data_IF_732907143004
#
_entry.id   IF_732907143004
#
_cell.length_a   1.000
_cell.length_b   1.000
_cell.length_c   1.000
_cell.angle_alpha   90.00
_cell.angle_beta   90.00
_cell.angle_gamma   90.00
#
_symmetry.space_group_name_H-M   'P 1'
#
loop_
_entity.id
_entity.type
_entity.pdbx_description
1 polymer ?
#
# COMPACT_ATOMS: atom_id res chain seq x y z
N UNK A 1 10.25 31.31 3.15
CA UNK A 1 9.70 29.82 3.51
C UNK A 1 11.12 29.11 3.96
N UNK A 2 10.94 27.85 4.70
CA UNK A 2 12.44 27.08 4.62
C UNK A 2 12.37 26.06 3.14
N UNK A 3 13.67 25.73 2.52
CA UNK A 3 12.72 24.94 1.34
C UNK A 3 13.22 23.81 2.42
N UNK A 4 12.13 22.75 1.48
CA UNK A 4 11.35 21.66 1.78
C UNK A 4 12.42 20.64 1.47
N UNK A 5 13.52 19.71 1.64
CA UNK A 5 14.55 18.49 1.11
C UNK A 5 14.15 17.38 0.28
N UNK A 6 12.88 18.32 0.05
CA UNK A 6 12.37 16.96 -1.19
C UNK A 6 11.32 17.52 -2.26
N UNK A 7 11.31 17.12 -3.29
CA UNK A 7 10.96 17.60 -4.74
C UNK A 7 9.44 17.69 -4.64
N UNK A 8 8.66 19.02 -4.49
CA UNK A 8 7.34 19.37 -4.78
C UNK A 8 7.01 19.01 -5.81
N UNK A 9 5.68 17.82 -6.15
CA UNK A 9 5.00 17.70 -7.60
C UNK A 9 5.09 19.81 -7.74
N UNK A 10 5.38 19.76 -9.51
CA UNK A 10 4.87 21.36 -9.98
C UNK A 10 3.30 21.53 -10.14
N UNK A 11 2.38 20.64 -9.49
CA UNK A 11 1.24 20.84 -9.67
C UNK A 11 0.70 21.82 -7.95
N UNK A 12 1.06 21.57 -7.31
CA UNK A 12 1.80 22.06 -6.00
C UNK A 12 2.72 23.27 -5.75
N UNK A 13 3.39 23.05 -6.48
CA UNK A 13 4.44 24.38 -6.37
C UNK A 13 4.04 25.81 -6.20
N UNK A 14 3.12 26.10 -6.93
CA UNK A 14 2.63 27.38 -7.24
C UNK A 14 1.72 27.83 -5.91
N UNK A 15 1.07 26.70 -5.28
CA UNK A 15 0.67 27.10 -3.84
C UNK A 15 1.37 27.22 -2.71
N UNK A 16 3.06 26.54 -3.03
CA UNK A 16 4.17 26.86 -1.59
C UNK A 16 4.54 28.18 -1.79
N UNK A 17 4.73 29.24 -3.12
CA UNK A 17 5.33 30.20 -3.69
C UNK A 17 4.07 30.94 -3.03
N UNK A 18 3.09 31.19 -3.41
CA UNK A 18 1.87 32.07 -3.35
C UNK A 18 1.34 32.44 -2.01
N UNK A 19 2.08 31.19 -1.19
CA UNK A 19 1.64 31.06 0.48
C UNK A 19 2.15 32.29 1.24
N UNK A 20 3.15 32.31 0.67
CA UNK A 20 3.78 34.19 1.64
C UNK A 20 3.05 35.48 1.44
N UNK A 21 1.87 35.70 0.37
CA UNK A 21 1.54 36.89 -0.02
C UNK A 21 -0.10 36.08 0.70
N UNK A 22 -0.46 35.54 0.83
CA UNK A 22 -1.65 35.31 0.96
C UNK A 22 -2.30 33.72 1.99
N UNK A 23 -2.00 33.89 3.04
CA UNK A 23 -1.81 32.33 3.45
C UNK A 23 -3.02 31.98 3.89
N UNK A 24 -4.17 32.50 3.74
CA UNK A 24 -5.55 31.81 4.59
C UNK A 24 -6.47 31.68 3.12
N UNK A 25 -6.07 32.63 2.38
CA UNK A 25 -6.53 32.21 0.57
C UNK A 25 -6.08 30.98 -0.33
N UNK A 26 -5.04 30.87 0.05
CA UNK A 26 -4.63 29.92 -0.75
C UNK A 26 -4.62 28.55 0.06
N UNK A 27 -4.45 28.83 1.40
CA UNK A 27 -4.45 27.38 2.13
C UNK A 27 -6.40 26.43 1.52
N UNK A 28 -7.04 27.73 2.02
CA UNK A 28 -8.63 27.55 1.09
C UNK A 28 -8.92 26.76 -0.49
N UNK A 29 -7.64 27.49 -1.06
CA UNK A 29 -7.41 26.75 -2.66
C UNK A 29 -6.75 25.85 -2.77
N UNK A 30 -5.92 24.96 -1.91
CA UNK A 30 -5.44 23.99 -2.16
C UNK A 30 -6.05 22.62 -1.26
N UNK A 31 -7.34 23.56 -0.44
CA UNK A 31 -8.07 21.89 0.14
C UNK A 31 -9.16 21.98 -0.56
N UNK A 32 -9.98 22.76 -1.45
CA UNK A 32 -10.56 22.40 -2.87
C UNK A 32 -9.79 22.08 -3.31
N UNK A 33 -8.65 22.06 -3.83
CA UNK A 33 -8.00 21.10 -5.26
C UNK A 33 -8.04 19.64 -4.50
N UNK A 34 -7.57 19.55 -3.16
CA UNK A 34 -7.26 18.36 -2.68
C UNK A 34 -8.40 17.48 -3.20
N UNK A 35 -9.58 18.08 -2.48
CA UNK A 35 -10.79 17.03 -2.66
C UNK A 35 -11.73 16.76 -3.79
N UNK A 36 -10.55 17.39 -4.91
CA UNK A 36 -10.88 16.76 -6.37
C UNK A 36 -9.88 16.00 -6.51
N UNK A 37 -9.26 16.02 -6.23
CA UNK A 37 -8.00 15.12 -7.02
C UNK A 37 -7.97 13.78 -6.02
N UNK A 38 -8.24 13.09 -5.18
CA UNK A 38 -8.75 12.44 -4.15
C UNK A 38 -7.43 11.92 -3.83
N UNK A 39 -6.61 10.65 -3.25
CA UNK A 39 -5.81 10.86 -2.06
C UNK A 39 -4.59 10.99 -2.68
N UNK A 40 -4.11 12.08 -1.98
CA UNK A 40 -2.55 12.93 -2.45
C UNK A 40 -2.23 12.83 -0.95
N UNK A 41 -1.12 12.49 -0.99
CA UNK A 41 -0.30 12.41 0.68
C UNK A 41 0.79 13.24 0.91
N UNK A 42 1.19 13.78 -0.26
CA UNK A 42 2.21 15.40 -0.32
C UNK A 42 1.38 16.68 -0.51
N UNK A 43 0.01 16.52 -0.73
CA UNK A 43 -0.88 17.79 -0.90
C UNK A 43 -1.51 17.68 0.71
N UNK A 44 -1.65 16.76 1.57
CA UNK A 44 -2.14 16.77 2.43
C UNK A 44 -1.26 17.21 3.45
N UNK A 45 0.29 16.83 3.72
CA UNK A 45 1.10 17.37 4.04
C UNK A 45 1.64 18.90 4.06
N UNK A 46 0.99 19.34 2.94
CA UNK A 46 1.18 20.66 2.63
C UNK A 46 0.26 21.68 3.35
N UNK A 47 -1.04 20.57 3.23
CA UNK A 47 -2.02 21.59 3.96
C UNK A 47 -2.06 21.65 5.70
N UNK A 48 -1.26 20.34 5.84
CA UNK A 48 -0.97 20.08 7.33
C UNK A 48 0.20 21.12 7.99
N UNK A 49 0.93 21.37 7.32
CA UNK A 49 2.14 22.60 7.59
C UNK A 49 1.99 23.78 7.48
N UNK A 50 0.74 24.44 6.45
CA UNK A 50 0.27 25.89 6.27
C UNK A 50 -0.65 25.98 7.80
N UNK A 51 -1.27 25.24 7.75
CA UNK A 51 -2.29 25.49 9.08
C UNK A 51 -1.55 25.17 10.47
N UNK A 52 -0.16 24.87 10.75
CA UNK A 52 0.97 24.46 11.46
C UNK A 52 1.34 25.90 11.58
N UNK A 53 1.62 26.64 10.17
CA UNK A 53 2.16 28.13 10.08
C UNK A 53 1.44 29.51 10.61
N UNK A 54 -0.51 28.71 10.13
CA UNK A 54 -1.28 29.73 11.08
C UNK A 54 -1.96 29.13 12.40
N UNK A 55 -0.36 28.60 13.24
CA UNK A 55 -1.29 28.52 14.52
C UNK A 55 -2.65 27.51 14.65
N UNK A 56 -3.18 26.87 13.71
CA UNK A 56 -4.33 25.74 13.53
C UNK A 56 -3.79 24.60 13.98
N UNK A 57 -3.48 23.80 14.70
CA UNK A 57 -2.84 22.93 15.23
C UNK A 57 -4.26 22.04 15.08
N UNK A 58 -5.39 22.26 15.11
CA UNK A 58 -6.30 20.98 15.28
C UNK A 58 -6.42 20.32 13.67
N UNK A 59 -6.64 21.36 12.78
CA UNK A 59 -6.55 20.72 11.21
C UNK A 59 -5.09 20.60 10.84
N UNK A 60 -4.19 21.23 11.29
CA UNK A 60 -2.71 20.80 10.93
C UNK A 60 -2.76 19.17 11.65
N UNK A 61 -3.00 18.90 12.54
CA UNK A 61 -2.89 17.14 13.40
C UNK A 61 -3.42 16.14 12.00
N UNK A 62 -4.97 16.64 11.97
CA UNK A 62 -5.87 16.24 11.02
C UNK A 62 -6.10 15.65 9.43
N UNK A 63 -4.86 16.90 9.08
CA UNK A 63 -4.27 16.64 7.89
C UNK A 63 -3.32 15.73 7.67
N UNK A 64 -2.10 16.20 8.56
CA UNK A 64 -1.06 15.07 8.76
C UNK A 64 -1.41 13.64 9.06
N UNK A 65 -2.64 13.39 9.92
CA UNK A 65 -3.04 11.90 9.81
C UNK A 65 -3.17 11.72 8.49
N UNK A 66 -4.11 12.21 7.60
CA UNK A 66 -4.68 11.91 6.35
C UNK A 66 -3.37 11.64 5.16
N UNK A 67 -2.64 12.59 5.36
CA UNK A 67 -0.95 12.52 4.83
C UNK A 67 -0.47 11.09 4.94
N UNK A 68 -0.47 10.45 6.50
CA UNK A 68 0.17 9.23 7.01
C UNK A 68 -0.34 7.93 6.64
N UNK A 69 -1.66 8.30 6.32
CA UNK A 69 -3.04 7.21 5.76
C UNK A 69 -3.02 6.91 4.30
N UNK A 70 -2.45 7.76 3.75
CA UNK A 70 -2.10 7.94 2.24
C UNK A 70 -0.59 7.38 1.53
N UNK A 71 0.22 7.69 2.36
CA UNK A 71 1.36 6.89 1.96
C UNK A 71 1.90 6.43 3.26
N UNK A 72 1.46 5.16 3.94
CA UNK A 72 2.48 4.60 5.03
C UNK A 72 3.33 3.76 4.67
N UNK A 73 4.46 4.20 5.69
CA UNK A 73 5.93 3.57 5.22
C UNK A 73 6.62 4.28 4.13
N UNK A 74 6.08 5.82 4.25
CA UNK A 74 6.98 6.98 3.73
C UNK A 74 7.94 7.14 4.61
N UNK A 75 8.98 7.00 5.00
CA UNK A 75 9.55 7.59 5.75
C UNK A 75 9.56 9.08 6.71
N UNK A 76 9.00 10.04 5.86
CA UNK A 76 8.43 11.16 5.81
C UNK A 76 7.13 11.60 6.44
N UNK A 77 6.45 10.61 5.93
CA UNK A 77 4.93 10.60 7.07
C UNK A 77 4.89 9.87 7.83
N UNK A 78 5.76 9.00 8.52
CA UNK A 78 5.92 8.44 9.50
C UNK A 78 5.81 9.23 10.61
N UNK A 79 7.02 10.30 10.22
CA UNK A 79 7.50 11.34 11.31
C UNK A 79 7.18 12.63 11.14
N UNK A 80 5.82 12.87 10.31
CA UNK A 80 5.45 14.22 10.04
C UNK A 80 4.74 14.75 11.49
N UNK A 81 4.74 14.02 12.92
CA UNK A 81 4.30 14.59 13.71
C UNK A 81 5.99 15.79 14.23
N UNK A 82 7.17 14.83 14.16
CA UNK A 82 7.95 14.98 14.71
C UNK A 82 8.36 16.55 13.66
N UNK A 83 8.34 16.75 11.99
CA UNK A 83 8.55 17.58 11.32
C UNK A 83 7.72 18.58 11.72
N UNK A 84 6.24 18.44 12.55
CA UNK A 84 5.32 19.51 12.55
C UNK A 84 5.80 19.95 14.23
N UNK A 85 6.70 19.35 14.52
CA UNK A 85 7.33 19.95 16.15
C UNK A 85 8.63 20.82 16.10
N UNK A 86 9.15 20.20 15.18
CA UNK A 86 10.38 21.01 14.90
C UNK A 86 11.07 20.92 13.40
N UNK A 87 10.17 21.92 12.75
CA UNK A 87 10.32 22.59 11.78
C UNK A 87 12.35 22.82 11.15
N UNK A 88 12.76 22.97 12.29
CA UNK A 88 14.17 23.45 11.88
C UNK A 88 15.32 22.08 12.25
N UNK A 89 14.12 20.91 12.17
CA UNK A 89 15.25 19.54 12.11
C UNK A 89 15.04 18.55 11.16
N UNK A 90 14.14 19.35 9.60
CA UNK A 90 14.54 18.36 8.98
C UNK A 90 15.18 16.90 8.29
N UNK A 91 16.94 17.74 8.50
CA UNK A 91 18.24 16.72 8.73
C UNK A 91 18.55 16.15 9.75
N UNK A 92 17.69 16.02 11.28
CA UNK A 92 18.32 15.32 12.13
C UNK A 92 17.93 14.34 12.02
N UNK A 93 19.18 13.34 12.35
CA UNK A 93 19.32 12.02 12.34
C UNK A 93 18.62 10.95 13.06
N UNK A 94 17.73 10.36 12.14
CA UNK A 94 16.60 9.66 12.23
C UNK A 94 17.10 8.36 13.16
N UNK A 95 17.28 7.84 14.39
CA UNK A 95 17.78 7.31 15.34
C UNK A 95 17.49 5.76 14.49
N UNK A 96 18.54 5.32 13.83
CA UNK A 96 18.37 3.75 13.16
C UNK A 96 17.91 2.60 14.45
N UNK A 97 18.82 2.94 15.60
CA UNK A 97 18.02 1.81 16.32
C UNK A 97 17.02 2.58 16.89
N UNK A 98 15.87 2.22 16.90
CA UNK A 98 14.51 2.00 17.60
C UNK A 98 14.84 1.33 18.82
N UNK A 99 14.87 2.40 19.69
CA UNK A 99 14.50 1.90 21.39
C UNK A 99 13.19 1.56 21.64
N UNK A 100 12.96 0.80 21.18
CA UNK A 100 11.48 0.54 21.58
C UNK A 100 11.67 -0.47 23.03
N UNK A 101 11.36 0.22 24.00
CA UNK A 101 11.74 0.03 25.45
C UNK A 101 10.42 -1.06 25.99
N UNK A 102 9.85 -1.68 24.69
CA UNK A 102 8.53 -2.87 25.05
C UNK A 102 8.94 -3.50 24.27
N UNK A 103 8.97 -5.16 24.96
CA UNK A 103 8.77 -6.41 24.46
C UNK A 103 7.77 -6.43 23.03
N UNK A 104 6.77 -5.74 22.70
CA UNK A 104 5.58 -5.56 21.94
C UNK A 104 6.17 -5.27 20.21
N UNK A 105 6.85 -6.22 19.96
CA UNK A 105 6.92 -6.13 18.75
C UNK A 105 5.40 -6.62 18.40
N UNK A 106 4.44 -5.38 18.02
CA UNK A 106 3.60 -5.70 16.86
C UNK A 106 3.94 -6.20 15.80
N UNK A 107 3.36 -7.63 16.05
CA UNK A 107 4.08 -8.18 14.61
C UNK A 107 3.15 -7.45 13.35
N UNK A 108 3.49 -5.97 13.13
CA UNK A 108 3.39 -5.70 11.27
C UNK A 108 4.40 -6.49 10.91
N UNK A 109 3.56 -7.93 10.92
CA UNK A 109 4.26 -8.93 9.26
C UNK A 109 5.11 -8.16 8.70
N UNK A 110 6.04 -8.72 8.35
CA UNK A 110 6.93 -8.39 6.97
C UNK A 110 6.08 -8.62 5.82
N UNK A 111 5.38 -7.45 5.42
CA UNK A 111 4.61 -7.58 4.52
C UNK A 111 5.34 -7.27 2.84
N UNK A 112 6.56 -7.74 3.37
CA UNK A 112 6.87 -7.47 1.53
C UNK A 112 6.14 -8.19 0.86
N UNK A 113 4.85 -7.43 0.47
CA UNK A 113 4.04 -7.46 -0.50
C UNK A 113 5.07 -6.79 -1.66
N UNK A 114 4.93 -7.54 -2.56
CA UNK A 114 5.97 -6.79 -3.89
C UNK A 114 5.73 -4.97 -3.94
N UNK A 115 4.22 -4.59 -3.80
CA UNK A 115 3.90 -3.30 -3.89
C UNK A 115 4.54 -2.25 -2.76
N UNK A 116 4.83 -3.08 -1.53
CA UNK A 116 5.36 -2.44 -0.40
C UNK A 116 7.20 -1.91 -0.69
N UNK A 117 7.47 -2.10 -1.64
CA UNK A 117 9.00 -2.05 -1.91
C UNK A 117 9.06 -1.23 -3.71
N UNK A 118 8.70 0.14 -3.20
CA UNK A 118 8.21 1.10 -4.25
C UNK A 118 9.54 1.24 -5.26
N UNK A 119 10.92 0.69 -4.95
CA UNK A 119 11.82 0.42 -6.14
C UNK A 119 12.15 -0.51 -6.75
N UNK A 120 11.16 -1.81 -6.25
CA UNK A 120 11.03 -3.10 -7.17
C UNK A 120 9.81 -2.51 -8.06
N UNK A 121 8.93 -1.85 -7.61
CA UNK A 121 7.24 -1.71 -8.13
C UNK A 121 7.66 -0.63 -9.19
N UNK A 122 8.78 0.42 -9.10
CA UNK A 122 8.87 1.19 -10.19
C UNK A 122 10.14 0.78 -11.40
N UNK A 123 10.69 -0.24 -10.94
CA UNK A 123 11.73 -1.01 -12.14
C UNK A 123 10.75 -1.77 -12.58
N UNK A 124 9.46 -2.65 -12.07
CA UNK A 124 8.66 -2.97 -13.00
C UNK A 124 7.53 -2.31 -13.60
N UNK A 125 7.24 -1.04 -12.97
CA UNK A 125 6.58 -0.54 -14.36
C UNK A 125 7.25 0.35 -15.51
N UNK A 126 8.78 0.53 -15.38
CA UNK A 126 9.75 0.97 -15.85
C UNK A 126 9.82 0.18 -16.93
N UNK A 127 10.02 -0.65 -16.66
CA UNK A 127 10.14 -2.16 -17.75
C UNK A 127 9.03 -2.40 -18.41
N UNK A 128 8.04 -2.40 -17.89
CA UNK A 128 6.27 -2.45 -18.87
C UNK A 128 6.37 -0.81 -19.60
N UNK A 129 6.69 0.18 -19.58
CA UNK A 129 6.85 1.01 -20.30
C UNK A 129 7.46 1.20 -21.26
N UNK A 130 8.69 0.35 -21.16
CA UNK A 130 9.50 0.04 -22.74
C UNK A 130 8.66 -0.60 -23.70
N UNK A 131 7.74 -1.88 -22.95
CA UNK A 131 6.82 -2.25 -24.23
C UNK A 131 5.32 -1.02 -24.28
N UNK A 132 5.63 -0.04 -24.59
CA UNK A 132 4.55 0.60 -25.10
C UNK A 132 3.74 -0.32 -26.53
N UNK A 133 2.77 -0.55 -26.09
CA UNK A 133 1.16 -0.79 -27.04
C UNK A 133 1.13 0.21 -27.91
N UNK A 134 1.59 -0.17 -29.47
CA UNK A 134 1.28 0.17 -30.68
C UNK A 134 0.10 -0.22 -30.39
N UNK A 135 -0.90 1.56 -29.96
CA UNK A 135 -2.47 1.44 -30.03
C UNK A 135 -2.47 1.40 -32.00
N UNK A 136 -3.28 0.63 -32.17
CA UNK A 136 -4.16 0.19 -33.72
C UNK A 136 -4.73 1.23 -34.20
N UNK A 137 -4.04 1.80 -35.60
CA UNK A 137 -5.15 2.90 -35.67
C UNK A 137 -6.13 1.94 -36.27
N UNK A 138 -7.76 3.41 -36.58
CA UNK A 138 -8.83 2.61 -36.47
C UNK A 138 -9.05 1.43 -37.65
N UNK A 139 -8.15 1.18 -38.25
CA UNK A 139 -7.84 0.24 -39.54
C UNK A 139 -8.03 -1.43 -39.12
N UNK A 140 -7.78 -1.63 -38.12
CA UNK A 140 -7.42 -3.20 -37.79
C UNK A 140 -8.50 -3.98 -36.63
N UNK A 141 -9.41 -4.47 -37.10
CA UNK A 141 -10.65 -5.57 -36.85
C UNK A 141 -10.83 -5.84 -35.46
N UNK A 142 -11.44 -4.68 -34.72
CA UNK A 142 -11.35 -5.78 -33.17
C UNK A 142 -12.17 -6.83 -32.68
N UNK A 143 -11.13 -7.37 -32.24
CA UNK A 143 -12.32 -8.14 -31.55
C UNK A 143 -12.34 -8.14 -30.41
N UNK A 144 -14.10 -8.20 -30.91
CA UNK A 144 -14.95 -7.78 -29.70
C UNK A 144 -15.48 -9.85 -29.23
N UNK A 145 -14.84 -9.93 -29.19
CA UNK A 145 -14.77 -11.62 -27.86
C UNK A 145 -14.99 -11.51 -26.62
N UNK A 146 -15.93 -11.95 -26.28
CA UNK A 146 -16.83 -12.36 -24.69
C UNK A 146 -16.04 -12.77 -23.67
N UNK A 147 -14.87 -12.27 -23.25
CA UNK A 147 -13.20 -12.65 -22.33
C UNK A 147 -14.50 -13.07 -21.27
N UNK A 148 -15.64 -12.68 -20.45
CA UNK A 148 -16.55 -13.07 -19.96
C UNK A 148 -16.26 -14.70 -19.16
N UNK A 149 -16.41 -15.67 -20.46
CA UNK A 149 -16.17 -16.82 -20.62
C UNK A 149 -15.12 -17.67 -20.10
N UNK A 150 -13.60 -16.75 -20.03
CA UNK A 150 -12.51 -17.01 -19.65
C UNK A 150 -12.30 -16.80 -18.15
N UNK A 151 -13.14 -16.11 -17.84
CA UNK A 151 -12.86 -15.11 -16.67
C UNK A 151 -14.23 -16.14 -15.43
N UNK A 152 -14.42 -17.11 -15.95
CA UNK A 152 -15.36 -17.95 -15.05
C UNK A 152 -14.59 -19.83 -14.53
N UNK A 153 -13.25 -19.86 -15.10
CA UNK A 153 -12.56 -20.64 -15.38
C UNK A 153 -11.45 -20.11 -14.16
N UNK A 154 -11.21 -19.61 -13.38
CA UNK A 154 -10.68 -18.74 -12.09
C UNK A 154 -10.74 -19.12 -10.92
N UNK A 155 -12.35 -19.99 -10.91
CA UNK A 155 -12.40 -20.30 -10.02
C UNK A 155 -12.01 -21.97 -9.18
N UNK A 156 -10.58 -21.98 -10.22
CA UNK A 156 -10.13 -23.58 -10.28
C UNK A 156 -8.40 -23.21 -9.93
N UNK A 157 -8.34 -21.76 -9.19
CA UNK A 157 -6.77 -21.37 -8.78
C UNK A 157 -7.00 -21.92 -7.16
N UNK A 158 -6.60 -23.29 -7.39
CA UNK A 158 -6.15 -23.78 -5.81
C UNK A 158 -4.78 -23.56 -5.70
N UNK A 159 -4.34 -23.01 -4.42
CA UNK A 159 -3.28 -22.37 -4.05
C UNK A 159 -2.70 -22.95 -2.57
N UNK A 160 -1.56 -23.51 -2.54
CA UNK A 160 -1.20 -24.20 -1.35
C UNK A 160 -1.50 -23.06 -0.13
N UNK A 161 -1.85 -21.63 -0.39
CA UNK A 161 -1.67 -20.42 0.74
C UNK A 161 -3.22 -20.62 1.29
N UNK A 162 -4.32 -20.50 -0.08
CA UNK A 162 -5.59 -20.54 0.03
C UNK A 162 -6.27 -22.00 0.82
N UNK A 163 -5.08 -23.32 0.71
CA UNK A 163 -5.68 -24.15 1.41
C UNK A 163 -5.46 -24.36 3.24
N UNK A 164 -4.14 -23.27 3.28
CA UNK A 164 -3.35 -22.91 4.86
C UNK A 164 -4.56 -22.22 5.39
N UNK A 165 -5.01 -20.81 4.67
CA UNK A 165 -6.02 -19.94 5.55
C UNK A 165 -7.42 -20.86 5.86
N UNK A 166 -7.99 -21.35 5.11
CA UNK A 166 -9.35 -22.68 5.07
C UNK A 166 -8.86 -23.26 6.65
N UNK A 167 -7.74 -23.98 6.82
CA UNK A 167 -7.42 -24.61 7.70
C UNK A 167 -7.06 -23.96 9.39
N UNK A 168 -6.42 -22.95 9.01
CA UNK A 168 -6.67 -21.89 9.99
C UNK A 168 -7.79 -20.78 10.34
N UNK A 169 -9.07 -21.05 9.42
CA UNK A 169 -10.40 -20.93 9.70
C UNK A 169 -10.76 -21.69 10.18
N UNK A 170 -10.43 -22.96 10.80
CA UNK A 170 -11.44 -24.05 11.54
C UNK A 170 -12.04 -24.79 9.95
N UNK A 171 -12.03 -24.38 8.75
CA UNK A 171 -12.92 -25.27 7.23
C UNK A 171 -11.76 -26.00 7.21
N UNK A 172 -11.65 -27.17 7.97
CA UNK A 172 -10.89 -28.53 7.86
C UNK A 172 -10.85 -29.11 6.30
N UNK A 173 -12.54 -29.70 6.26
CA UNK A 173 -12.90 -30.53 5.03
C UNK A 173 -12.48 -29.51 3.57
N UNK A 174 -12.88 -28.05 3.51
CA UNK A 174 -12.40 -27.40 2.60
C UNK A 174 -10.79 -27.11 2.27
N UNK A 175 -9.87 -27.08 3.54
CA UNK A 175 -8.62 -27.40 3.38
C UNK A 175 -8.26 -28.98 2.57
N UNK A 176 -8.57 -29.74 3.21
CA UNK A 176 -8.50 -31.06 2.57
C UNK A 176 -8.76 -31.30 1.46
N UNK A 177 -9.77 -30.69 0.75
CA UNK A 177 -10.16 -30.80 -0.93
C UNK A 177 -9.43 -29.90 -1.61
N UNK A 178 -8.66 -29.35 -1.04
CA UNK A 178 -7.81 -27.91 -1.72
C UNK A 178 -6.36 -28.91 -1.66
N UNK A 179 -6.27 -29.60 -0.67
CA UNK A 179 -4.64 -30.37 -1.06
C UNK A 179 -4.83 -31.20 -1.74
N UNK A 180 -6.35 -32.30 -1.67
CA UNK A 180 -6.42 -33.15 -2.93
C UNK A 180 -6.76 -32.68 -4.08
N UNK A 181 -6.93 -31.39 -4.50
CA UNK A 181 -6.70 -31.17 -5.48
C UNK A 181 -5.30 -30.74 -6.19
N UNK A 182 -4.22 -30.17 -5.13
CA UNK A 182 -2.66 -29.93 -5.12
C UNK A 182 -2.19 -30.75 -5.28
N UNK A 183 -2.63 -32.40 -5.01
CA UNK A 183 -1.83 -33.11 -5.57
C UNK A 183 -2.25 -34.06 -6.71
N UNK A 184 -2.95 -33.36 -7.36
CA UNK A 184 -3.48 -34.17 -8.48
C UNK A 184 -2.31 -32.94 -9.69
N UNK A 185 -2.70 -31.84 -8.91
CA UNK A 185 -1.69 -30.82 -10.04
C UNK A 185 -0.28 -30.82 -9.80
N UNK A 186 0.34 -30.85 -8.73
CA UNK A 186 1.87 -30.70 -8.47
C UNK A 186 2.00 -32.32 -7.71
N UNK A 187 2.74 -33.16 -8.50
CA UNK A 187 2.97 -34.84 -7.80
C UNK A 187 4.23 -34.33 -7.36
N UNK A 188 5.32 -33.35 -7.67
CA UNK A 188 6.42 -33.11 -6.94
C UNK A 188 6.32 -33.19 -5.50
N UNK A 189 5.23 -31.97 -4.86
CA UNK A 189 4.69 -31.87 -3.72
C UNK A 189 3.70 -32.70 -3.07
N UNK A 190 3.11 -34.16 -3.76
CA UNK A 190 2.11 -34.63 -2.93
C UNK A 190 2.56 -34.78 -1.43
N UNK A 191 3.87 -35.90 -1.47
CA UNK A 191 3.93 -36.04 -0.20
C UNK A 191 3.95 -35.01 0.86
N UNK A 192 4.05 -33.53 0.30
CA UNK A 192 3.99 -32.48 1.53
C UNK A 192 2.83 -32.56 1.87
N UNK A 193 1.69 -32.59 0.93
CA UNK A 193 0.31 -31.77 0.50
C UNK A 193 -0.32 -33.35 1.74
N UNK A 194 -0.17 -34.50 0.95
CA UNK A 194 -0.30 -35.75 1.86
C UNK A 194 -0.02 -35.47 3.51
N UNK A 195 1.28 -35.04 4.07
CA UNK A 195 1.51 -34.51 5.23
C UNK A 195 0.40 -33.97 6.00
N UNK A 196 0.15 -32.77 4.90
CA UNK A 196 -0.90 -31.73 5.67
C UNK A 196 -2.32 -32.05 5.88
N UNK A 197 -2.82 -33.06 5.14
CA UNK A 197 -4.07 -33.64 5.41
C UNK A 197 -3.55 -34.78 6.07
N UNK A 198 -3.07 -35.41 6.62
CA UNK A 198 -2.85 -36.19 8.02
C UNK A 198 -3.01 -35.42 9.31
N UNK A 199 -2.08 -34.84 9.58
CA UNK A 199 -2.43 -33.43 10.39
C UNK A 199 -3.62 -32.67 10.79
N UNK A 200 -4.43 -32.66 9.15
CA UNK A 200 -6.23 -31.85 9.65
C UNK A 200 -6.88 -33.07 9.79
N UNK A 201 -7.10 -34.08 9.58
CA UNK A 201 -7.44 -35.40 9.64
C UNK A 201 -7.37 -36.00 11.59
N UNK A 202 -5.98 -36.11 11.61
CA UNK A 202 -5.05 -36.34 13.39
C UNK A 202 -5.98 -35.35 14.26
N UNK A 203 -5.98 -34.03 13.92
CA UNK A 203 -6.60 -32.57 14.90
C UNK A 203 -8.15 -32.62 14.35
N UNK A 204 -8.66 -33.85 13.77
CA UNK A 204 -10.42 -33.21 13.73
C UNK A 204 -11.05 -34.56 14.99
N UNK A 205 -9.62 -35.36 14.67
CA UNK A 205 -10.25 -37.13 16.11
C UNK A 205 -9.75 -36.34 17.44
N UNK A 206 -9.19 -35.67 17.54
CA UNK A 206 -8.58 -34.94 19.21
C UNK A 206 -9.30 -33.98 19.32
N UNK A 207 -10.86 -33.63 19.01
CA UNK A 207 -11.74 -32.32 19.02
C UNK A 207 -12.97 -32.59 18.95
N UNK A 208 -13.15 -34.30 19.03
CA UNK A 208 -14.67 -34.88 19.40
C UNK A 208 -14.24 -35.55 21.16
#
# INVERSE_FOLDING_TARGET
MQQLPFNIPKSLSSYVEKFGDNPEEITRKLRKHLKKRGPDAVGHFLLSWFYHLQDNKKDAIKEALKAKTYAPGSPLMEHLHYFLVHPEKFEAAIPTTSYTSSKLKLQQGSRTSPILDLDRLIGMLEAVESKRIQIPTDDEDFDDSDLSKESEEIDDVVTETLAKIHSKQGRKSEAIKMYERLIDKDQDKAEHYQKQIDKLKNKQESAD
#
